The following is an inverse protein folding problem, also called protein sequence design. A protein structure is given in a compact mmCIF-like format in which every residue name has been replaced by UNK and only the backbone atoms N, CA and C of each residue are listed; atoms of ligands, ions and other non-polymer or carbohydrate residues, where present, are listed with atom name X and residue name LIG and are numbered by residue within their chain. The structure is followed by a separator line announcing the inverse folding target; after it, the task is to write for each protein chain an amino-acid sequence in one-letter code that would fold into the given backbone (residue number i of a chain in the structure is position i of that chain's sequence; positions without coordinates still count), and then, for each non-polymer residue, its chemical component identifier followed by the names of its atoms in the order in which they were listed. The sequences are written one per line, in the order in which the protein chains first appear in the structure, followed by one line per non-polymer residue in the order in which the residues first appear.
data_IF_566639510023
#
_entry.id   IF_566639510023
#
_cell.length_a   1.000
_cell.length_b   1.000
_cell.length_c   1.000
_cell.angle_alpha   90.00
_cell.angle_beta   90.00
_cell.angle_gamma   90.00
#
_symmetry.space_group_name_H-M   'P 1'
#
loop_
_entity.id
_entity.type
_entity.pdbx_description
1 polymer ?
#
# COMPACT_ATOMS: atom_id res chain seq x y z
N UNK A 1 -41.56 59.37 6.46
CA UNK A 1 -40.41 59.32 7.21
C UNK A 1 -39.48 58.09 6.94
N UNK A 2 -38.16 58.33 6.77
CA UNK A 2 -36.89 58.07 6.05
C UNK A 2 -36.17 57.27 7.28
N UNK A 3 -35.78 56.38 7.43
CA UNK A 3 -34.59 55.78 8.09
C UNK A 3 -34.86 55.03 9.55
N UNK A 4 -34.21 53.97 9.73
CA UNK A 4 -33.16 52.74 9.08
C UNK A 4 -33.56 51.24 9.53
N UNK A 5 -33.00 50.54 8.98
CA UNK A 5 -31.52 50.04 9.35
C UNK A 5 -31.22 48.77 10.48
N UNK A 6 -31.77 47.67 10.18
CA UNK A 6 -30.76 46.67 10.52
C UNK A 6 -31.38 45.27 10.38
N UNK A 7 -30.62 44.82 9.46
CA UNK A 7 -29.71 43.12 9.63
C UNK A 7 -29.55 42.75 10.85
N UNK A 8 -30.12 41.69 10.78
CA UNK A 8 -29.86 40.30 11.79
C UNK A 8 -29.20 39.41 10.40
N UNK A 9 -28.08 39.52 10.34
CA UNK A 9 -27.49 38.27 9.12
C UNK A 9 -27.30 36.94 10.34
N UNK A 10 -28.04 36.27 9.49
CA UNK A 10 -28.31 34.48 9.79
C UNK A 10 -26.95 34.35 10.37
N UNK A 11 -26.81 33.80 11.99
CA UNK A 11 -25.65 33.28 12.67
C UNK A 11 -26.01 31.70 12.29
N UNK A 12 -26.02 31.38 11.07
CA UNK A 12 -26.04 30.16 10.55
C UNK A 12 -24.35 29.44 11.21
N UNK A 13 -23.94 29.05 12.87
CA UNK A 13 -22.78 28.87 12.87
C UNK A 13 -22.76 27.21 12.67
N UNK A 14 -22.44 27.14 11.09
CA UNK A 14 -21.79 26.29 10.63
C UNK A 14 -20.55 25.71 10.96
N UNK A 15 -20.49 25.02 11.56
CA UNK A 15 -19.10 24.40 12.36
C UNK A 15 -18.53 23.77 11.28
N UNK A 16 -17.89 24.24 10.13
CA UNK A 16 -17.02 23.25 9.83
C UNK A 16 -15.87 23.31 10.31
N UNK A 17 -16.40 21.72 10.67
CA UNK A 17 -15.21 20.63 11.27
C UNK A 17 -14.21 20.14 10.29
N UNK A 18 -13.17 20.95 9.96
CA UNK A 18 -12.31 20.04 8.55
C UNK A 18 -12.24 19.08 9.90
N UNK A 19 -12.57 18.27 9.00
CA UNK A 19 -12.10 16.27 9.21
C UNK A 19 -10.75 16.64 8.72
N UNK A 20 -9.73 16.43 9.53
CA UNK A 20 -8.11 16.03 8.30
C UNK A 20 -8.26 14.87 8.51
N UNK A 21 -8.79 13.88 7.54
CA UNK A 21 -8.81 12.51 7.21
C UNK A 21 -6.78 12.28 7.28
N UNK A 22 -6.58 11.97 8.37
CA UNK A 22 -4.92 11.53 8.00
C UNK A 22 -4.90 10.04 7.13
N UNK A 23 -4.64 10.16 6.26
CA UNK A 23 -4.42 9.37 5.04
C UNK A 23 -3.20 8.70 5.75
N UNK A 24 -3.87 7.40 5.97
CA UNK A 24 -2.77 6.22 6.60
C UNK A 24 -1.59 6.15 5.57
N UNK A 25 -0.22 6.78 6.56
CA UNK A 25 0.90 6.37 6.12
C UNK A 25 1.14 4.98 5.39
N UNK A 26 1.93 5.31 3.59
CA UNK A 26 1.50 4.42 3.40
C UNK A 26 2.54 3.14 3.68
N UNK A 27 1.92 1.77 4.64
CA UNK A 27 2.84 0.91 5.05
C UNK A 27 4.05 0.72 4.44
N UNK A 28 5.42 0.47 4.68
CA UNK A 28 6.70 0.49 3.90
C UNK A 28 6.36 -0.57 3.41
N UNK A 29 6.84 -0.37 2.24
CA UNK A 29 6.40 -1.31 1.18
C UNK A 29 7.44 -2.65 1.44
N UNK A 30 7.29 -3.83 1.79
CA UNK A 30 8.36 -5.44 1.58
C UNK A 30 9.36 -5.50 0.87
N UNK A 31 10.52 -4.79 1.47
CA UNK A 31 12.02 -5.10 0.47
C UNK A 31 11.81 -6.51 -0.14
N UNK A 32 11.38 -7.65 0.67
CA UNK A 32 11.99 -8.93 0.23
C UNK A 32 10.74 -10.04 -0.18
N UNK A 33 10.74 -10.45 -1.26
CA UNK A 33 9.27 -11.30 -1.63
C UNK A 33 9.81 -12.74 -2.10
N UNK A 34 9.30 -14.02 -1.65
CA UNK A 34 9.42 -15.19 -1.66
C UNK A 34 8.46 -15.25 -3.06
N UNK A 35 8.92 -15.09 -3.94
CA UNK A 35 8.47 -15.86 -6.03
C UNK A 35 8.26 -17.17 -5.72
N UNK A 36 7.73 -17.56 -6.72
CA UNK A 36 6.86 -19.26 -6.51
C UNK A 36 6.18 -18.83 -8.36
N UNK A 37 7.23 -20.08 -8.86
CA UNK A 37 6.61 -20.58 -10.39
C UNK A 37 6.12 -21.39 -10.24
N UNK A 38 4.75 -21.44 -10.55
CA UNK A 38 4.51 -23.07 -10.29
C UNK A 38 4.31 -23.82 -12.12
N UNK A 39 4.04 -25.21 -12.54
CA UNK A 39 4.55 -25.39 -13.33
C UNK A 39 3.71 -25.28 -15.00
N UNK A 40 2.80 -24.85 -14.21
CA UNK A 40 2.00 -23.57 -15.45
C UNK A 40 1.99 -22.66 -16.06
N UNK A 41 3.23 -22.37 -15.17
CA UNK A 41 4.29 -20.64 -16.01
C UNK A 41 3.28 -19.70 -15.02
N UNK A 42 2.19 -19.56 -13.50
CA UNK A 42 2.22 -18.54 -13.27
C UNK A 42 2.94 -18.21 -11.92
N UNK A 43 3.18 -17.08 -12.02
CA UNK A 43 3.75 -16.34 -10.49
C UNK A 43 2.88 -16.09 -9.57
N UNK A 44 3.37 -16.31 -8.20
CA UNK A 44 2.70 -16.35 -7.29
C UNK A 44 3.80 -15.63 -6.18
N UNK A 45 3.22 -14.28 -4.98
CA UNK A 45 4.46 -14.04 -4.29
C UNK A 45 3.35 -14.98 -2.60
N UNK A 46 4.35 -15.83 -2.29
CA UNK A 46 3.99 -16.61 -1.62
C UNK A 46 4.34 -16.61 -0.06
N UNK A 47 4.82 -15.03 0.20
CA UNK A 47 5.37 -14.28 1.55
C UNK A 47 6.42 -13.21 1.05
N UNK A 48 6.13 -12.29 1.97
CA UNK A 48 7.28 -11.30 1.90
C UNK A 48 7.41 -10.50 3.28
N UNK A 49 8.56 -9.89 2.85
CA UNK A 49 9.13 -9.01 4.69
C UNK A 49 10.39 -8.49 4.22
N UNK A 50 10.98 -7.83 5.38
CA UNK A 50 12.29 -7.02 5.77
C UNK A 50 13.23 -7.39 5.26
N UNK A 51 13.33 -9.29 5.25
CA UNK A 51 14.62 -9.96 4.32
C UNK A 51 14.12 -11.66 4.53
N UNK A 52 14.56 -11.94 3.58
CA UNK A 52 14.08 -13.50 3.25
C UNK A 52 14.05 -14.29 4.57
N UNK A 53 14.50 -14.19 5.76
CA UNK A 53 14.08 -15.09 6.28
C UNK A 53 12.91 -14.71 6.90
N UNK A 54 12.62 -13.14 7.12
CA UNK A 54 11.45 -12.57 7.70
C UNK A 54 9.83 -13.69 6.50
N UNK A 55 10.33 -13.07 5.04
CA UNK A 55 9.38 -13.30 4.15
C UNK A 55 8.81 -14.72 4.20
N UNK A 56 9.63 -15.60 4.44
CA UNK A 56 9.25 -17.06 4.75
C UNK A 56 9.12 -17.71 5.83
N UNK A 57 9.33 -16.51 6.79
CA UNK A 57 8.11 -16.99 8.23
C UNK A 57 6.48 -17.32 8.28
N UNK A 58 5.94 -16.72 6.92
CA UNK A 58 4.43 -16.73 6.74
C UNK A 58 4.33 -17.26 5.28
N UNK A 59 4.99 -17.54 4.75
CA UNK A 59 4.99 -17.46 3.52
C UNK A 59 3.83 -19.15 3.45
N UNK A 60 3.47 -18.79 2.23
CA UNK A 60 2.51 -20.32 1.91
C UNK A 60 3.12 -20.49 0.04
N UNK A 61 3.40 -21.57 0.31
CA UNK A 61 3.70 -22.09 -1.42
C UNK A 61 2.50 -22.56 -1.83
N UNK A 62 2.55 -22.75 -3.05
CA UNK A 62 1.14 -23.72 -3.87
C UNK A 62 1.91 -24.41 -3.71
N UNK A 63 0.85 -25.95 -4.21
CA UNK A 63 1.41 -26.78 -4.50
C UNK A 63 1.86 -26.95 -6.15
N UNK A 64 2.50 -27.90 -6.57
CA UNK A 64 3.04 -28.11 -7.71
C UNK A 64 4.05 -26.88 -8.68
N UNK A 65 4.79 -26.29 -7.50
CA UNK A 65 5.95 -25.47 -7.66
C UNK A 65 7.03 -25.79 -8.51
N UNK A 66 7.46 -24.98 -9.57
CA UNK A 66 8.54 -25.55 -10.47
C UNK A 66 9.67 -25.05 -10.03
N UNK A 67 9.51 -23.46 -9.77
CA UNK A 67 10.83 -23.09 -9.20
C UNK A 67 10.31 -21.88 -7.67
N UNK A 68 11.10 -21.43 -6.89
CA UNK A 68 10.81 -20.69 -5.67
C UNK A 68 12.29 -19.94 -5.71
N UNK A 69 12.11 -18.88 -5.31
CA UNK A 69 12.92 -17.47 -5.02
C UNK A 69 13.03 -16.51 -4.31
N UNK A 70 13.74 -16.06 -3.36
CA UNK A 70 13.56 -14.83 -2.74
C UNK A 70 14.31 -13.79 -3.19
N UNK A 71 13.55 -13.21 -3.29
CA UNK A 71 14.04 -11.73 -4.20
C UNK A 71 13.69 -10.28 -3.46
N UNK A 72 14.97 -9.49 -3.97
CA UNK A 72 14.44 -8.03 -3.31
C UNK A 72 13.56 -7.33 -4.26
N UNK A 73 12.44 -6.84 -3.82
CA UNK A 73 11.39 -6.27 -4.49
C UNK A 73 12.04 -4.42 -4.95
N UNK A 74 12.56 -4.13 -4.41
CA UNK A 74 12.72 -2.79 -4.41
C UNK A 74 14.29 -2.89 -5.29
N UNK A 75 15.09 -3.77 -5.61
CA UNK A 75 15.87 -3.95 -6.99
C UNK A 75 15.25 -3.95 -8.60
N UNK A 76 16.11 -3.10 -8.70
CA UNK A 76 15.47 -2.53 -10.29
C UNK A 76 15.56 -3.41 -11.31
N UNK A 77 14.39 -4.37 -11.91
CA UNK A 77 14.09 -5.48 -12.75
C UNK A 77 15.18 -5.61 -14.20
N UNK A 78 15.98 -4.10 -14.47
CA UNK A 78 16.35 -3.82 -15.56
C UNK A 78 17.97 -3.88 -15.07
N UNK A 79 18.87 -5.36 -14.61
CA UNK A 79 20.14 -5.33 -14.68
C UNK A 79 20.44 -6.34 -15.28
N UNK A 80 20.10 -6.59 -16.18
CA UNK A 80 20.77 -7.45 -17.48
C UNK A 80 20.47 -6.88 -18.64
N UNK A 81 21.07 -5.82 -19.51
CA UNK A 81 21.17 -5.47 -20.81
C UNK A 81 22.37 -6.42 -21.45
N UNK A 82 22.47 -7.31 -22.26
CA UNK A 82 23.81 -7.38 -22.33
C UNK A 82 24.39 -6.91 -23.89
#
# INVERSE_FOLDING_TARGET
MKELLAAMVATGVGTFGIAVTMQPLPEPAPQFEVRVVTYDGQLFIAGSGSDCVAAWQGARVPAGWQSIECVDATAPRFAFHF
#
